data_IF_701749917524
#
_entry.id   IF_701749917524
#
_cell.length_a   1.000
_cell.length_b   1.000
_cell.length_c   1.000
_cell.angle_alpha   90.00
_cell.angle_beta   90.00
_cell.angle_gamma   90.00
#
_symmetry.space_group_name_H-M   'P 1'
#
loop_
_entity.id
_entity.type
_entity.pdbx_description
1 polymer ?
#
# COMPACT_ATOMS: atom_id res chain seq x y z
N UNK A 1 -29.55 -0.99 19.54
CA UNK A 1 -28.06 -0.48 19.51
C UNK A 1 -27.62 -1.82 19.34
N UNK A 2 -28.08 -3.22 19.67
CA UNK A 2 -26.88 -4.57 19.32
C UNK A 2 -27.02 -4.81 17.14
N UNK A 3 -28.01 -4.32 16.50
CA UNK A 3 -27.75 -4.78 15.15
C UNK A 3 -26.84 -3.61 14.74
N UNK A 4 -26.06 -2.22 15.28
CA UNK A 4 -25.24 -0.87 15.04
C UNK A 4 -23.91 -1.64 15.27
N UNK A 5 -24.27 -2.15 16.65
CA UNK A 5 -22.88 -2.70 17.25
C UNK A 5 -21.88 -3.89 16.46
N UNK A 6 -22.78 -4.59 15.98
CA UNK A 6 -22.85 -6.04 15.22
C UNK A 6 -22.20 -5.14 13.92
N UNK A 7 -22.90 -4.39 12.88
CA UNK A 7 -22.24 -3.84 11.98
C UNK A 7 -21.02 -3.61 11.73
N UNK A 8 -20.79 -2.71 12.80
CA UNK A 8 -19.88 -2.26 13.22
C UNK A 8 -18.41 -2.86 13.52
N UNK A 9 -18.17 -4.50 13.85
CA UNK A 9 -17.88 -5.03 14.23
C UNK A 9 -17.39 -6.01 13.06
N UNK A 10 -18.53 -6.16 12.22
CA UNK A 10 -18.04 -6.83 10.48
C UNK A 10 -17.40 -5.95 9.80
N UNK A 11 -17.58 -4.76 9.96
CA UNK A 11 -16.42 -3.71 9.23
C UNK A 11 -15.04 -3.75 10.02
N UNK A 12 -14.82 -3.62 10.90
CA UNK A 12 -13.68 -3.54 11.54
C UNK A 12 -12.65 -5.28 11.02
N UNK A 13 -13.85 -6.01 11.24
CA UNK A 13 -13.40 -7.35 10.90
C UNK A 13 -12.80 -8.14 8.96
N UNK A 14 -13.74 -7.06 8.29
CA UNK A 14 -12.86 -6.63 7.08
C UNK A 14 -12.08 -5.43 6.65
N UNK A 15 -11.51 -4.85 7.44
CA UNK A 15 -10.47 -3.38 7.10
C UNK A 15 -9.35 -4.79 7.73
N UNK A 16 -9.58 -6.08 8.90
CA UNK A 16 -8.56 -6.03 9.94
C UNK A 16 -8.00 -7.35 8.59
N UNK A 17 -8.69 -8.05 8.10
CA UNK A 17 -8.61 -8.93 6.88
C UNK A 17 -7.76 -8.58 5.60
N UNK A 18 -8.17 -7.25 5.25
CA UNK A 18 -7.77 -6.97 3.60
C UNK A 18 -7.01 -5.92 3.20
N UNK A 19 -7.37 -4.52 5.00
CA UNK A 19 -6.58 -3.66 4.33
C UNK A 19 -5.04 -3.25 4.97
N UNK A 20 -5.83 -3.27 6.32
CA UNK A 20 -4.53 -2.88 7.55
C UNK A 20 -4.58 -4.16 8.61
N UNK A 21 -3.50 -4.91 9.31
CA UNK A 21 -3.15 -5.61 10.36
C UNK A 21 -3.92 -4.93 11.67
N UNK A 22 -5.01 -6.30 12.31
CA UNK A 22 -6.34 -5.94 13.48
C UNK A 22 -5.43 -5.22 14.38
N UNK A 23 -3.98 -5.39 14.38
CA UNK A 23 -2.68 -5.34 15.52
C UNK A 23 -3.01 -3.26 15.78
N UNK A 24 -2.52 -2.75 14.51
CA UNK A 24 -2.40 -1.28 14.12
C UNK A 24 -3.80 -0.94 14.23
N UNK A 25 -5.01 -1.67 14.32
CA UNK A 25 -5.98 -0.72 14.12
C UNK A 25 -6.09 0.44 14.74
N UNK A 26 -5.98 -0.03 16.19
CA UNK A 26 -6.82 1.08 17.32
C UNK A 26 -5.28 2.08 17.36
N UNK A 27 -4.20 1.80 16.74
CA UNK A 27 -3.15 3.24 17.03
C UNK A 27 -3.55 4.18 15.60
N UNK A 28 -4.20 3.43 14.41
CA UNK A 28 -4.44 4.44 13.70
C UNK A 28 -5.84 5.42 14.19
N UNK A 29 -7.05 4.41 14.14
CA UNK A 29 -7.48 4.94 14.65
C UNK A 29 -7.34 6.77 16.36
N UNK A 30 -6.50 5.95 16.60
CA UNK A 30 -5.80 6.76 17.63
C UNK A 30 -5.65 8.11 17.22
N UNK A 31 -4.39 8.00 16.09
CA UNK A 31 -3.58 9.04 15.60
C UNK A 31 -4.65 9.65 14.72
N UNK A 32 -6.07 9.45 14.00
CA UNK A 32 -7.07 9.95 13.42
C UNK A 32 -7.92 10.63 13.88
N UNK A 33 -7.70 10.64 15.27
CA UNK A 33 -8.48 10.93 16.24
C UNK A 33 -7.96 12.35 17.03
N UNK A 34 -6.82 12.57 17.57
CA UNK A 34 -5.87 13.40 18.16
C UNK A 34 -5.42 14.17 16.79
N UNK A 35 -5.20 13.62 15.36
CA UNK A 35 -4.99 14.50 14.13
C UNK A 35 -6.16 15.04 13.74
N UNK A 36 -7.39 14.96 14.04
CA UNK A 36 -8.16 15.23 13.41
C UNK A 36 -8.13 15.44 11.77
N UNK A 37 -8.05 14.01 11.42
CA UNK A 37 -7.53 13.96 10.17
C UNK A 37 -8.73 12.55 9.57
N UNK A 38 -9.15 11.85 8.21
CA UNK A 38 -9.54 10.97 7.94
C UNK A 38 -8.63 10.65 6.87
N UNK A 39 -7.95 9.36 6.90
CA UNK A 39 -7.34 8.42 6.37
C UNK A 39 -7.96 6.89 5.69
N UNK A 40 -7.25 6.91 4.56
CA UNK A 40 -8.49 5.69 3.24
C UNK A 40 -7.32 4.96 3.43
N UNK A 41 -7.10 3.33 3.58
CA UNK A 41 -6.23 2.68 2.68
C UNK A 41 -6.74 1.83 1.39
N UNK A 42 -5.60 1.04 0.15
CA UNK A 42 -6.47 0.33 -0.71
C UNK A 42 -5.93 -0.92 0.22
N UNK A 43 -6.60 -1.72 -0.23
CA UNK A 43 -6.45 -3.33 0.17
C UNK A 43 -4.81 -3.51 0.10
N UNK A 44 -3.94 -3.66 1.23
CA UNK A 44 -2.73 -4.64 1.16
C UNK A 44 -2.77 -5.89 0.43
N UNK A 45 -3.50 -6.95 1.19
CA UNK A 45 -4.00 -7.93 0.87
C UNK A 45 -3.03 -8.73 1.90
N UNK A 46 -3.68 -10.23 1.93
CA UNK A 46 -3.73 -10.80 3.10
C UNK A 46 -2.11 -11.31 3.38
N UNK A 47 -1.16 -11.46 2.61
CA UNK A 47 0.39 -12.05 2.41
C UNK A 47 0.51 -10.84 2.95
N UNK A 48 0.85 -9.84 2.67
CA UNK A 48 0.85 -8.29 3.21
C UNK A 48 1.15 -8.11 4.46
N UNK A 49 -0.34 -8.28 5.26
CA UNK A 49 -0.95 -8.66 6.46
C UNK A 49 -0.06 -9.67 7.40
N UNK A 50 -0.20 -10.52 6.76
CA UNK A 50 0.66 -11.83 7.59
C UNK A 50 2.14 -11.43 7.83
N UNK A 51 3.22 -10.82 6.80
CA UNK A 51 4.38 -10.35 6.66
C UNK A 51 4.40 -9.07 8.34
N UNK A 52 3.83 -8.44 7.69
CA UNK A 52 3.82 -7.00 8.73
C UNK A 52 3.39 -7.46 10.35
N UNK A 53 2.40 -8.01 10.14
CA UNK A 53 2.24 -9.11 11.63
C UNK A 53 3.26 -9.79 12.38
N UNK A 54 4.34 -10.77 11.48
CA UNK A 54 4.94 -10.81 11.79
C UNK A 54 6.79 -10.15 12.24
N UNK A 55 6.54 -8.83 12.00
CA UNK A 55 7.49 -7.50 12.01
C UNK A 55 7.83 -7.52 10.72
N UNK A 56 8.04 -7.59 9.41
CA UNK A 56 8.75 -7.46 8.82
C UNK A 56 8.88 -5.79 8.20
N UNK A 57 9.51 -5.44 7.56
CA UNK A 57 9.99 -3.57 7.17
C UNK A 57 9.30 -3.49 6.18
N UNK A 58 8.78 -2.39 5.86
CA UNK A 58 8.09 -1.90 4.91
C UNK A 58 8.64 -1.28 3.65
N UNK A 59 8.21 -1.70 2.16
CA UNK A 59 9.51 -1.29 1.82
C UNK A 59 9.08 0.46 0.74
N UNK A 60 9.91 0.99 1.02
CA UNK A 60 9.99 2.55 0.47
C UNK A 60 9.84 2.70 -1.07
N UNK A 61 10.23 3.75 -1.53
CA UNK A 61 10.16 4.07 -3.50
C UNK A 61 11.55 3.14 -3.50
N UNK A 62 12.59 3.32 -3.10
CA UNK A 62 13.75 2.98 -3.49
C UNK A 62 13.47 1.05 -3.82
N UNK A 63 12.37 0.32 -3.63
CA UNK A 63 12.66 -0.85 -3.92
C UNK A 63 11.21 -1.11 -4.73
N UNK A 64 11.12 -0.89 -6.03
CA UNK A 64 10.67 -0.98 -7.07
C UNK A 64 9.65 -2.53 -7.09
N UNK A 65 10.80 -2.87 -6.42
CA UNK A 65 9.92 -5.01 -7.17
C UNK A 65 8.65 -5.61 -6.31
N UNK A 66 8.08 -6.33 -6.57
CA UNK A 66 7.12 -6.18 -6.92
C UNK A 66 7.06 -7.94 -5.44
N UNK A 67 6.23 -7.93 -4.46
CA UNK A 67 5.68 -8.72 -3.53
C UNK A 67 5.55 -9.67 -4.04
N UNK A 68 5.50 -10.93 -3.27
CA UNK A 68 5.39 -12.18 -3.68
C UNK A 68 4.52 -12.41 -3.35
N UNK A 69 3.37 -13.01 -4.15
CA UNK A 69 2.23 -12.98 -4.26
C UNK A 69 1.25 -13.99 -5.68
N UNK A 70 0.55 -14.64 -5.50
CA UNK A 70 -0.34 -15.12 -6.37
C UNK A 70 0.07 -14.25 -7.94
N UNK A 71 -0.58 -13.64 -8.02
CA UNK A 71 -0.30 -12.69 -9.35
C UNK A 71 1.02 -12.46 -9.63
N UNK A 72 1.81 -12.06 -8.49
CA UNK A 72 3.32 -11.77 -9.17
C UNK A 72 4.09 -13.35 -9.83
N UNK A 73 3.93 -13.83 -9.42
CA UNK A 73 4.04 -15.33 -9.97
C UNK A 73 3.55 -16.36 -10.67
N UNK A 74 2.48 -15.75 -10.88
CA UNK A 74 1.39 -16.72 -12.50
C UNK A 74 1.95 -15.47 -13.36
N UNK A 75 2.35 -14.16 -12.85
CA UNK A 75 2.75 -13.03 -13.82
C UNK A 75 4.03 -14.11 -14.58
N UNK A 76 5.13 -14.04 -13.84
CA UNK A 76 6.47 -14.81 -14.55
C UNK A 76 6.67 -16.35 -14.55
N UNK A 77 5.80 -16.89 -13.90
CA UNK A 77 6.15 -18.58 -14.02
C UNK A 77 4.79 -19.04 -14.65
N UNK A 78 3.78 -18.53 -15.33
CA UNK A 78 2.51 -19.01 -16.22
C UNK A 78 2.16 -20.25 -15.59
N UNK A 79 2.45 -21.27 -16.28
CA UNK A 79 2.24 -22.99 -16.29
C UNK A 79 3.00 -23.01 -14.65
N UNK A 80 3.77 -23.11 -14.39
CA UNK A 80 4.48 -23.03 -13.23
C UNK A 80 4.01 -22.57 -12.02
N UNK A 81 3.13 -21.91 -11.81
CA UNK A 81 3.13 -20.64 -11.12
C UNK A 81 2.64 -21.65 -9.80
N UNK A 82 1.61 -22.68 -9.82
CA UNK A 82 0.92 -23.26 -8.82
C UNK A 82 1.61 -24.29 -8.13
N UNK A 83 2.73 -24.49 -8.91
CA UNK A 83 3.91 -25.24 -8.00
C UNK A 83 5.18 -24.51 -7.34
N UNK A 84 5.05 -23.41 -7.63
CA UNK A 84 6.38 -22.54 -7.56
C UNK A 84 5.59 -21.43 -5.93
N UNK A 85 4.49 -21.36 -6.44
CA UNK A 85 3.60 -21.07 -5.11
C UNK A 85 3.45 -21.84 -4.41
N UNK A 86 3.24 -23.23 -4.60
CA UNK A 86 3.37 -24.24 -3.02
C UNK A 86 4.63 -24.15 -2.74
N UNK A 87 5.53 -24.66 -3.67
CA UNK A 87 6.81 -24.16 -2.75
C UNK A 87 7.86 -22.54 -1.78
N UNK A 88 7.30 -21.67 -2.09
CA UNK A 88 7.16 -20.49 -1.59
C UNK A 88 6.57 -20.45 -0.31
N UNK A 89 5.07 -21.12 -0.19
CA UNK A 89 4.08 -21.23 0.86
C UNK A 89 4.69 -21.86 1.88
N UNK A 90 5.48 -23.09 1.44
CA UNK A 90 6.07 -24.19 2.19
C UNK A 90 7.36 -23.73 2.90
N UNK A 91 7.95 -22.66 2.27
CA UNK A 91 9.27 -22.05 2.44
C UNK A 91 9.07 -20.85 3.51
N UNK A 92 7.13 -20.47 3.46
CA UNK A 92 7.21 -19.20 4.37
C UNK A 92 7.57 -17.99 3.89
N UNK A 93 7.90 -17.63 2.53
CA UNK A 93 8.41 -16.67 2.06
C UNK A 93 7.41 -15.50 1.31
N UNK A 94 6.24 -16.04 1.12
CA UNK A 94 4.91 -15.60 0.90
C UNK A 94 4.50 -14.12 1.73
N UNK A 95 4.42 -12.95 0.82
CA UNK A 95 4.12 -11.90 1.55
C UNK A 95 5.51 -10.97 1.29
N UNK A 96 6.58 -11.35 1.54
CA UNK A 96 7.60 -10.25 0.95
C UNK A 96 8.29 -10.13 -0.44
N UNK A 97 9.10 -9.62 -0.65
CA UNK A 97 9.55 -8.38 -1.42
C UNK A 97 10.62 -9.15 -2.14
N UNK A 98 10.32 -9.73 -3.13
CA UNK A 98 10.94 -10.93 -3.84
C UNK A 98 12.30 -9.57 -4.60
N UNK A 99 13.13 -10.25 -5.10
CA UNK A 99 14.59 -9.97 -6.18
C UNK A 99 14.06 -11.02 -7.74
N UNK A 100 13.26 -9.71 -8.41
CA UNK A 100 13.30 -10.83 -9.91
C UNK A 100 13.98 -10.20 -11.44
N UNK A 101 14.86 -11.02 -11.45
CA UNK A 101 15.85 -11.41 -12.55
C UNK A 101 15.05 -12.23 -13.79
N UNK A 102 15.40 -12.02 -15.21
CA UNK A 102 15.71 -12.65 -16.01
C UNK A 102 13.38 -14.09 -16.17
N UNK A 103 12.68 -13.13 -15.15
CA UNK A 103 11.82 -14.20 -15.54
C UNK A 103 11.66 -14.90 -14.25
N UNK A 104 12.60 -15.08 -13.16
CA UNK A 104 12.75 -15.72 -11.77
C UNK A 104 13.19 -14.97 -10.78
N UNK A 105 12.00 -15.50 -9.82
CA UNK A 105 12.48 -14.65 -8.36
C UNK A 105 14.02 -15.42 -8.20
N UNK A 106 15.11 -14.53 -7.68
CA UNK A 106 16.37 -15.32 -7.44
C UNK A 106 17.01 -14.60 -5.88
N UNK A 107 15.74 -13.73 -5.63
CA UNK A 107 16.30 -13.58 -4.22
C UNK A 107 15.05 -12.45 -2.96
N UNK A 108 15.01 -12.48 -2.20
CA UNK A 108 14.40 -11.57 -1.11
C UNK A 108 15.06 -10.45 -0.49
N UNK A 109 14.35 -8.87 -0.78
CA UNK A 109 14.74 -7.56 -0.09
C UNK A 109 14.67 -8.35 1.64
N UNK A 110 15.88 -7.64 2.19
CA UNK A 110 16.36 -7.81 3.37
C UNK A 110 16.64 -6.01 3.92
N UNK A 111 15.93 -5.74 5.06
CA UNK A 111 16.09 -4.66 5.79
C UNK A 111 17.52 -4.08 5.84
N UNK A 112 18.58 -3.14 6.27
CA UNK A 112 19.49 -2.67 6.46
C UNK A 112 19.86 -3.09 8.53
N UNK A 113 19.30 -3.56 8.91
CA UNK A 113 18.94 -3.87 9.99
C UNK A 113 19.07 -5.24 10.23
N UNK A 114 19.63 -6.07 9.20
CA UNK A 114 19.63 -7.52 8.90
C UNK A 114 20.91 -8.36 9.46
N UNK A 115 21.16 -9.07 9.63
CA UNK A 115 22.08 -9.80 10.08
C UNK A 115 23.35 -11.16 9.63
N UNK A 116 23.10 -11.10 8.30
CA UNK A 116 23.19 -11.82 7.39
C UNK A 116 24.41 -11.40 6.44
N UNK A 117 25.41 -10.16 7.20
CA UNK A 117 26.44 -9.72 5.87
C UNK A 117 26.86 -10.71 5.02
N UNK A 118 27.38 -11.52 5.72
CA UNK A 118 28.23 -12.83 4.16
C UNK A 118 26.97 -13.67 3.85
N UNK A 119 26.09 -13.60 3.70
CA UNK A 119 25.14 -14.24 2.98
C UNK A 119 24.10 -13.38 1.78
N UNK A 120 24.25 -11.58 2.31
CA UNK A 120 23.27 -11.02 1.74
C UNK A 120 24.36 -9.89 0.86
N UNK A 121 24.14 -9.61 -0.61
CA UNK A 121 24.85 -8.63 -1.19
C UNK A 121 23.37 -7.28 -1.74
N UNK A 122 24.09 -6.08 -1.06
CA UNK A 122 22.81 -5.14 -1.70
C UNK A 122 21.81 -5.20 -1.23
N UNK A 123 22.12 -5.57 0.03
CA UNK A 123 20.40 -5.80 0.74
C UNK A 123 19.31 -7.09 -0.07
N UNK A 124 20.10 -7.90 -0.70
CA UNK A 124 19.65 -9.25 -1.32
C UNK A 124 20.03 -10.56 -1.12
N UNK A 125 19.21 -11.43 -0.45
CA UNK A 125 19.14 -12.56 0.17
C UNK A 125 19.35 -13.49 -1.13
N UNK A 126 20.10 -14.26 -1.62
CA UNK A 126 19.74 -15.52 -2.47
C UNK A 126 18.95 -16.56 -2.42
N UNK A 127 17.88 -16.81 -3.32
CA UNK A 127 17.45 -18.02 -3.15
C UNK A 127 17.31 -18.81 -4.23
N UNK A 128 17.09 -19.96 -4.78
CA UNK A 128 16.95 -21.28 -5.45
C UNK A 128 15.97 -22.17 -6.15
N UNK A 129 15.23 -21.61 -6.79
CA UNK A 129 13.70 -22.01 -6.95
C UNK A 129 13.62 -22.66 -7.99
N UNK A 130 14.85 -23.35 -8.45
CA UNK A 130 14.86 -24.51 -9.18
C UNK A 130 13.55 -26.19 -8.81
N UNK A 131 14.25 -26.19 -7.64
CA UNK A 131 13.09 -27.44 -6.66
C UNK A 131 12.81 -27.21 -4.87
N UNK A 132 12.38 -28.05 -4.83
CA UNK A 132 11.67 -27.33 -3.27
C UNK A 132 12.81 -27.81 -2.52
N UNK A 133 13.88 -28.92 -2.54
CA UNK A 133 15.37 -29.17 -2.14
C UNK A 133 16.17 -28.26 -2.33
N UNK A 134 16.85 -27.80 -3.51
CA UNK A 134 17.28 -26.61 -3.54
C UNK A 134 16.84 -25.36 -2.62
N UNK A 135 15.23 -24.69 -2.87
CA UNK A 135 14.92 -24.05 -1.80
C UNK A 135 14.94 -23.73 -0.97
N UNK A 136 15.05 -25.05 0.27
CA UNK A 136 15.01 -25.08 1.47
C UNK A 136 16.13 -24.94 1.75
N UNK A 137 17.30 -25.88 1.14
CA UNK A 137 19.03 -25.59 1.27
C UNK A 137 19.04 -23.77 1.08
N UNK A 138 18.90 -23.45 0.52
CA UNK A 138 19.13 -21.86 0.00
C UNK A 138 18.62 -20.90 1.20
N UNK A 139 17.45 -21.35 2.21
CA UNK A 139 16.99 -20.44 3.09
C UNK A 139 17.42 -20.80 4.40
N UNK A 140 18.46 -21.92 4.49
CA UNK A 140 18.63 -22.39 5.96
C UNK A 140 19.22 -21.74 6.91
N UNK A 141 20.38 -20.85 6.73
CA UNK A 141 21.15 -19.86 6.92
C UNK A 141 20.02 -18.56 7.22
N UNK A 142 18.89 -18.20 6.56
CA UNK A 142 18.10 -17.42 6.70
C UNK A 142 17.11 -18.08 7.50
N UNK A 143 16.53 -19.11 7.80
CA UNK A 143 16.03 -19.72 8.96
C UNK A 143 16.43 -19.89 10.27
N UNK A 144 17.85 -19.77 9.90
CA UNK A 144 18.41 -20.33 11.67
C UNK A 144 18.74 -18.48 12.03
N UNK A 145 18.60 -17.89 11.66
CA UNK A 145 18.52 -16.07 11.87
C UNK A 145 17.54 -16.27 12.93
N UNK A 146 17.87 -15.41 14.15
CA UNK A 146 16.84 -14.93 15.00
C UNK A 146 16.36 -13.76 13.99
N UNK A 147 14.64 -14.01 14.70
CA UNK A 147 13.69 -13.03 14.00
C UNK A 147 13.75 -13.28 12.78
N UNK A 148 13.78 -14.13 11.53
CA UNK A 148 14.65 -13.77 10.14
C UNK A 148 13.44 -12.95 9.49
N UNK A 149 12.18 -13.03 9.91
CA UNK A 149 10.80 -12.90 9.30
C UNK A 149 10.78 -10.89 9.54
N UNK A 150 11.43 -10.61 10.60
CA UNK A 150 11.25 -8.99 10.82
C UNK A 150 12.57 -8.45 9.90
N UNK A 151 13.68 -9.54 9.56
CA UNK A 151 14.68 -8.47 8.83
C UNK A 151 14.21 -8.62 7.33
N UNK A 152 13.21 -9.09 6.57
CA UNK A 152 12.78 -9.01 5.23
C UNK A 152 11.95 -8.02 4.91
N UNK A 153 12.01 -7.10 3.76
CA UNK A 153 10.88 -6.31 3.35
C UNK A 153 9.64 -6.79 3.10
N UNK A 154 8.35 -6.18 3.06
CA UNK A 154 7.08 -6.34 2.65
C UNK A 154 6.14 -5.25 1.87
N UNK A 155 5.37 -5.26 1.68
CA UNK A 155 4.24 -4.01 1.28
C UNK A 155 4.48 -2.89 2.62
N UNK A 156 3.79 -1.64 2.54
CA UNK A 156 3.53 -0.92 2.83
C UNK A 156 2.04 -0.98 3.29
N UNK A 157 1.40 -0.38 3.81
CA UNK A 157 -0.09 0.29 4.05
C UNK A 157 0.09 1.08 3.28
N UNK A 158 -0.84 0.74 1.80
CA UNK A 158 -1.00 1.93 0.79
C UNK A 158 -2.41 2.55 0.73
N UNK A 159 -1.77 3.65 0.95
CA UNK A 159 -2.68 4.96 1.35
C UNK A 159 -3.26 5.20 0.43
N UNK A 160 -4.78 5.39 0.47
CA UNK A 160 -5.51 6.23 -0.78
C UNK A 160 -5.88 7.59 -0.70
N UNK A 161 -6.10 7.97 0.43
CA UNK A 161 -6.37 9.41 0.74
C UNK A 161 -5.67 9.84 2.18
N UNK A 162 -5.60 11.06 2.45
CA UNK A 162 -5.47 11.57 3.74
C UNK A 162 -6.57 13.04 3.73
N UNK A 163 -7.40 13.16 4.63
CA UNK A 163 -8.18 14.41 4.31
C UNK A 163 -7.80 14.76 6.01
N UNK A 164 -7.64 16.40 5.47
CA UNK A 164 -7.15 17.50 7.08
C UNK A 164 -8.21 18.20 7.23
N UNK A 165 -9.09 17.87 8.79
CA UNK A 165 -9.72 18.86 9.48
C UNK A 165 -9.25 20.58 10.23
N UNK A 166 -7.89 20.53 9.36
CA UNK A 166 -6.74 21.52 10.32
C UNK A 166 -7.43 22.82 9.40
N UNK A 167 -7.10 23.76 10.39
CA UNK A 167 -6.80 25.41 9.57
C UNK A 167 -8.32 25.71 9.14
N UNK A 168 -7.98 26.94 8.49
CA UNK A 168 -9.16 27.46 7.93
C UNK A 168 -9.61 27.11 6.96
N UNK A 169 -11.31 27.06 6.66
CA UNK A 169 -11.67 26.89 5.32
C UNK A 169 -12.70 24.98 5.45
N UNK A 170 -12.70 24.52 4.31
CA UNK A 170 -13.25 23.55 4.23
C UNK A 170 -11.86 22.31 4.88
N UNK A 171 -12.76 20.70 4.70
CA UNK A 171 -11.70 19.84 4.24
C UNK A 171 -11.48 19.37 3.41
N UNK A 172 -10.65 18.99 3.28
CA UNK A 172 -9.40 18.94 1.91
C UNK A 172 -8.25 18.05 1.94
N UNK A 173 -8.17 17.24 0.99
CA UNK A 173 -6.67 16.23 0.77
C UNK A 173 -5.72 17.05 1.25
N UNK A 174 -4.35 16.30 1.92
CA UNK A 174 -3.51 17.18 2.43
C UNK A 174 -2.71 17.10 0.74
N UNK A 175 -1.78 18.18 0.57
CA UNK A 175 -0.83 18.42 -0.06
C UNK A 175 0.71 17.48 -0.53
N UNK A 176 0.21 17.02 -1.52
CA UNK A 176 1.74 16.11 -2.25
C UNK A 176 3.02 17.37 -1.44
N UNK A 177 3.99 16.33 -0.52
CA UNK A 177 5.10 16.33 -0.01
C UNK A 177 4.71 17.54 1.42
N UNK A 178 3.78 17.76 1.42
CA UNK A 178 3.48 19.25 2.92
C UNK A 178 3.92 18.47 4.21
N UNK A 179 4.09 19.78 5.24
CA UNK A 179 4.16 19.35 6.31
C UNK A 179 2.64 18.40 6.81
N UNK A 180 1.44 19.02 6.72
CA UNK A 180 0.51 17.81 7.02
C UNK A 180 0.28 16.72 6.75
N UNK A 181 0.87 16.31 5.14
CA UNK A 181 1.00 15.44 4.54
C UNK A 181 1.99 13.88 5.90
N UNK A 182 3.12 14.44 6.32
CA UNK A 182 3.97 14.25 6.87
C UNK A 182 3.60 13.56 8.30
N UNK A 183 3.36 14.86 8.53
CA UNK A 183 2.77 14.96 10.11
C UNK A 183 1.39 13.81 10.13
N UNK A 184 0.42 13.58 9.48
CA UNK A 184 -0.11 12.53 9.42
C UNK A 184 0.29 10.75 9.38
N UNK A 185 1.39 10.76 8.74
CA UNK A 185 2.03 10.04 8.31
C UNK A 185 2.69 9.56 9.64
N UNK A 186 3.58 10.72 10.14
CA UNK A 186 4.49 10.65 11.14
C UNK A 186 3.44 10.36 12.90
N UNK A 187 2.11 10.69 12.99
CA UNK A 187 1.12 10.36 13.67
C UNK A 187 0.85 8.60 13.58
N UNK A 188 0.85 8.48 12.67
CA UNK A 188 0.21 7.02 12.50
C UNK A 188 1.25 6.34 13.16
N UNK A 189 2.76 6.52 12.28
CA UNK A 189 3.43 5.63 12.42
C UNK A 189 4.55 5.53 14.37
N UNK A 190 4.01 6.92 14.80
CA UNK A 190 4.00 7.16 15.65
C UNK A 190 3.24 6.32 16.99
N UNK A 191 2.18 6.70 16.83
CA UNK A 191 1.04 5.48 17.68
C UNK A 191 0.78 3.89 17.31
N UNK A 192 1.54 3.69 16.46
CA UNK A 192 1.98 2.47 15.59
C UNK A 192 2.96 2.07 16.70
N UNK A 193 4.00 2.86 16.66
CA UNK A 193 5.68 2.53 17.20
C UNK A 193 4.79 2.14 18.88
N UNK A 194 4.00 2.68 19.61
CA UNK A 194 3.50 2.35 21.03
C UNK A 194 2.97 1.08 21.53
N UNK A 195 2.65 0.47 20.53
CA UNK A 195 1.88 -0.65 20.39
C UNK A 195 2.61 -1.52 19.91
N UNK A 196 3.50 -1.68 18.68
CA UNK A 196 4.15 -2.93 18.39
C UNK A 196 5.65 -2.24 18.21
N UNK A 197 6.47 -3.07 19.52
CA UNK A 197 7.75 -2.36 19.83
C UNK A 197 9.19 -2.55 18.37
N UNK A 198 8.74 -3.73 17.69
CA UNK A 198 8.77 -4.26 16.39
C UNK A 198 9.44 -3.09 15.37
N UNK A 199 8.46 -1.90 15.61
CA UNK A 199 8.01 -1.02 14.56
C UNK A 199 8.40 0.22 15.56
N UNK A 200 9.94 0.79 15.89
CA UNK A 200 10.40 1.90 16.63
C UNK A 200 9.95 3.08 15.25
N UNK A 201 9.30 3.97 15.76
CA UNK A 201 8.69 5.63 15.08
C UNK A 201 10.30 6.01 14.05
N UNK A 202 11.67 5.64 15.13
CA UNK A 202 12.64 6.30 14.11
C UNK A 202 13.27 5.43 13.14
N UNK A 203 12.70 4.52 12.90
CA UNK A 203 13.73 3.66 12.06
C UNK A 203 12.62 3.41 10.91
N UNK A 204 12.76 4.18 10.03
CA UNK A 204 11.69 4.46 8.62
C UNK A 204 11.25 3.15 8.48
N UNK A 205 12.58 2.27 7.93
CA UNK A 205 12.50 1.34 7.03
C UNK A 205 11.00 -0.06 7.73
N UNK A 206 10.52 0.49 9.10
CA UNK A 206 9.50 -0.34 9.66
C UNK A 206 8.20 0.41 10.01
N UNK A 207 8.15 1.36 9.62
CA UNK A 207 7.14 2.72 9.20
C UNK A 207 5.97 1.84 8.87
N UNK A 208 4.64 2.03 8.77
CA UNK A 208 3.69 0.99 8.12
C UNK A 208 3.06 2.02 7.06
N UNK A 209 3.42 2.79 7.20
CA UNK A 209 3.16 4.42 6.16
C UNK A 209 4.04 4.49 6.08
N UNK A 210 4.75 4.29 4.67
CA UNK A 210 6.17 5.07 3.87
C UNK A 210 5.91 6.00 3.04
N UNK A 211 5.14 6.37 2.17
CA UNK A 211 4.25 7.54 1.62
C UNK A 211 3.33 7.87 1.04
N UNK A 212 3.34 8.97 0.89
CA UNK A 212 1.55 9.85 0.41
C UNK A 212 0.74 9.19 -0.37
N UNK A 213 -0.38 9.40 0.01
CA UNK A 213 -1.56 8.88 -0.38
C UNK A 213 -2.19 9.02 -2.09
N UNK A 214 -2.49 8.10 -2.96
CA UNK A 214 -2.49 8.35 -4.11
C UNK A 214 -3.59 9.04 -4.73
N UNK A 215 -4.06 9.68 -4.37
CA UNK A 215 -4.45 10.75 -4.54
C UNK A 215 -4.08 11.97 -4.84
N UNK A 216 -2.64 12.13 -4.55
CA UNK A 216 -1.50 12.71 -5.05
C UNK A 216 -0.88 12.32 -5.96
N UNK A 217 -0.28 11.56 -6.81
CA UNK A 217 0.12 10.71 -7.13
C UNK A 217 0.47 11.76 -8.38
N UNK A 218 -0.50 11.96 -9.45
CA UNK A 218 -0.72 12.64 -10.44
C UNK A 218 0.46 14.17 -10.18
N UNK A 219 0.21 15.07 -9.34
CA UNK A 219 0.70 15.81 -8.96
C UNK A 219 2.06 15.69 -8.16
N UNK A 220 2.13 14.96 -7.71
CA UNK A 220 3.89 14.40 -7.23
C UNK A 220 4.24 14.23 -9.03
N UNK A 221 3.99 13.38 -9.73
CA UNK A 221 4.71 12.97 -11.49
C UNK A 221 4.86 14.44 -11.98
N UNK A 222 3.77 15.45 -11.69
CA UNK A 222 3.82 16.47 -12.71
C UNK A 222 4.99 17.31 -11.91
N UNK A 223 4.63 17.80 -10.52
CA UNK A 223 6.19 18.45 -10.15
C UNK A 223 7.19 18.13 -10.00
N UNK A 224 7.62 16.70 -9.73
CA UNK A 224 8.73 16.03 -9.81
C UNK A 224 9.28 15.29 -10.64
N UNK A 225 8.49 14.78 -11.47
CA UNK A 225 9.19 13.97 -12.77
C UNK A 225 8.17 13.75 -14.05
N UNK A 226 8.13 15.21 -14.50
CA UNK A 226 7.28 15.86 -15.53
C UNK A 226 7.43 15.51 -16.64
N UNK A 227 8.96 14.56 -16.71
CA UNK A 227 9.70 14.08 -18.18
C UNK A 227 9.07 13.07 -18.03
N UNK A 228 8.83 11.66 -17.21
CA UNK A 228 8.48 10.60 -17.02
C UNK A 228 7.22 10.53 -17.79
N UNK A 229 6.36 11.82 -17.43
CA UNK A 229 4.87 12.23 -17.90
C UNK A 229 4.81 11.88 -19.35
N UNK A 230 5.71 12.82 -19.47
CA UNK A 230 5.77 13.25 -21.29
C UNK A 230 6.46 12.18 -22.10
N UNK A 231 7.20 11.51 -21.72
CA UNK A 231 7.76 10.23 -22.09
C UNK A 231 6.91 8.63 -22.22
N UNK A 232 6.38 8.74 -20.87
CA UNK A 232 5.44 7.56 -21.39
C UNK A 232 3.75 8.18 -21.50
N UNK A 233 3.44 9.21 -22.35
CA UNK A 233 2.47 10.08 -22.65
C UNK A 233 1.50 9.65 -21.64
N UNK A 234 1.68 10.28 -20.70
CA UNK A 234 0.71 10.42 -19.41
C UNK A 234 1.15 9.36 -17.85
N UNK A 235 0.17 9.15 -17.52
CA UNK A 235 0.10 9.02 -15.96
C UNK A 235 -0.10 7.17 -15.98
N UNK A 236 0.60 6.15 -14.69
CA UNK A 236 0.23 4.97 -14.86
C UNK A 236 -1.07 4.86 -14.45
N UNK A 237 -2.31 3.98 -15.31
CA UNK A 237 -4.00 4.66 -15.01
C UNK A 237 -4.35 3.58 -13.63
N UNK A 238 -3.56 2.58 -13.29
CA UNK A 238 -3.99 1.82 -12.14
C UNK A 238 -3.59 2.41 -10.72
N UNK A 239 -2.91 3.43 -10.72
CA UNK A 239 -2.17 4.64 -10.04
C UNK A 239 -3.02 6.15 -10.19
N UNK A 240 -3.04 6.42 -10.94
CA UNK A 240 -3.50 7.61 -11.26
C UNK A 240 -5.36 7.63 -11.09
N UNK A 241 -5.97 6.58 -11.35
CA UNK A 241 -7.38 6.76 -11.17
C UNK A 241 -7.44 6.41 -9.47
N UNK A 242 -8.92 6.47 -9.14
CA UNK A 242 -9.56 6.95 -7.86
C UNK A 242 -9.40 4.79 -7.47
N UNK A 243 -8.70 4.20 -7.82
CA UNK A 243 -8.12 2.96 -7.62
C UNK A 243 -9.31 1.62 -7.95
N UNK A 244 -8.65 0.52 -7.24
CA UNK A 244 -9.39 -0.35 -7.02
C UNK A 244 -10.57 -0.39 -5.84
N UNK A 245 -11.69 -0.62 -6.00
CA UNK A 245 -12.75 -0.36 -4.38
C UNK A 245 -12.52 -1.92 -4.48
N UNK A 246 -12.98 -2.32 -2.87
CA UNK A 246 -13.42 -1.37 -1.74
C UNK A 246 -12.24 -0.95 -0.94
N UNK A 247 -12.30 0.54 -0.72
CA UNK A 247 -10.98 0.96 0.32
C UNK A 247 -11.69 1.18 1.71
N UNK A 248 -10.68 0.85 2.48
CA UNK A 248 -11.05 1.09 4.22
C UNK A 248 -10.87 2.60 4.44
N UNK A 249 -11.50 3.18 4.93
CA UNK A 249 -11.60 4.76 5.54
C UNK A 249 -12.27 4.82 6.70
N UNK A 250 -11.03 5.64 7.30
CA UNK A 250 -10.86 5.62 8.95
C UNK A 250 -11.33 7.08 9.30
N UNK A 251 -12.26 7.55 9.07
CA UNK A 251 -12.72 9.34 9.74
C UNK A 251 -12.76 9.07 11.81
N UNK A 252 -11.69 10.38 11.22
CA UNK A 252 -11.16 10.56 13.16
C UNK A 252 -11.63 9.43 13.96
N UNK A 253 -10.87 8.31 13.73
CA UNK A 253 -11.07 6.89 14.69
C UNK A 253 -12.26 6.23 14.35
N UNK A 254 -13.41 6.25 13.05
CA UNK A 254 -14.21 5.55 13.35
C UNK A 254 -13.58 5.04 11.55
N UNK A 255 -14.09 3.44 11.61
CA UNK A 255 -13.80 3.21 10.55
C UNK A 255 -15.21 2.56 9.53
N UNK A 256 -15.14 2.79 8.06
CA UNK A 256 -16.09 2.27 7.43
C UNK A 256 -15.28 2.08 5.86
N UNK A 257 -16.10 1.26 5.15
CA UNK A 257 -15.78 0.84 3.65
C UNK A 257 -16.34 1.48 2.74
N UNK A 258 -15.63 1.72 1.87
CA UNK A 258 -16.28 2.69 0.51
C UNK A 258 -16.15 1.89 -0.40
N UNK A 259 -17.11 1.25 -1.10
CA UNK A 259 -17.38 0.45 -1.96
C UNK A 259 -17.17 0.77 -3.08
N UNK A 260 -16.97 1.89 -3.74
CA UNK A 260 -17.21 2.19 -5.09
C UNK A 260 -17.42 3.69 -5.15
N UNK A 261 -17.17 4.78 -6.20
CA UNK A 261 -16.89 5.87 -6.75
C UNK A 261 -18.33 7.05 -5.78
N UNK A 262 -19.52 6.51 -5.96
CA UNK A 262 -20.07 6.92 -5.50
C UNK A 262 -20.37 7.18 -4.14
N UNK A 263 -20.02 6.09 -3.64
CA UNK A 263 -20.14 6.01 -1.50
C UNK A 263 -18.45 7.29 -1.52
N UNK A 264 -17.74 7.02 -2.35
CA UNK A 264 -17.15 7.84 -1.95
C UNK A 264 -17.05 9.17 -2.40
N UNK A 265 -18.10 9.73 -3.39
CA UNK A 265 -18.34 11.14 -3.45
C UNK A 265 -19.26 11.78 -2.09
N UNK A 266 -19.90 10.18 -1.87
CA UNK A 266 -20.91 10.31 -0.69
C UNK A 266 -20.18 11.18 0.54
N UNK A 267 -19.27 10.10 0.64
CA UNK A 267 -18.13 10.48 2.05
C UNK A 267 -17.40 11.77 2.03
N UNK A 268 -17.17 12.45 0.85
CA UNK A 268 -16.22 13.64 0.68
C UNK A 268 -17.28 14.44 0.93
N UNK A 269 -18.85 14.87 0.40
CA UNK A 269 -20.06 15.37 0.82
C UNK A 269 -20.00 15.93 2.03
N UNK A 270 -20.19 14.45 2.69
CA UNK A 270 -20.76 14.50 4.39
C UNK A 270 -19.77 15.40 5.22
N UNK A 271 -18.35 14.94 5.05
CA UNK A 271 -17.91 16.31 5.44
C UNK A 271 -17.62 17.25 5.30
N UNK A 272 -18.26 17.84 4.09
CA UNK A 272 -17.88 18.66 3.47
C UNK A 272 -16.83 19.39 2.70
N UNK A 273 -16.32 18.19 2.42
CA UNK A 273 -15.02 18.12 1.42
C UNK A 273 -15.07 18.14 -0.22
N UNK A 274 -14.23 18.46 -0.68
CA UNK A 274 -14.50 18.42 -2.43
C UNK A 274 -13.88 17.75 -2.67
N UNK A 275 -14.01 15.90 -3.38
CA UNK A 275 -13.04 15.24 -4.04
C UNK A 275 -12.81 15.57 -5.32
N UNK A 276 -11.15 15.34 -5.61
CA UNK A 276 -11.09 15.57 -7.15
C UNK A 276 -11.53 15.58 -7.95
N UNK A 277 -11.46 16.50 -8.68
CA UNK A 277 -12.20 16.10 -10.60
C UNK A 277 -12.28 15.48 -11.04
N UNK A 278 -11.02 14.34 -11.35
CA UNK A 278 -11.01 13.47 -11.97
C UNK A 278 -11.46 11.79 -11.44
N UNK A 279 -11.68 12.36 -10.16
CA UNK A 279 -12.11 11.13 -9.39
C UNK A 279 -13.77 11.31 -9.21
N UNK A 280 -14.38 12.08 -9.76
CA UNK A 280 -15.53 11.92 -9.80
C UNK A 280 -16.28 11.80 -11.29
N UNK A 281 -17.55 10.83 -10.72
CA UNK A 281 -18.02 9.85 -11.95
C UNK A 281 -18.75 10.46 -13.23
N UNK A 282 -19.06 11.70 -13.02
CA UNK A 282 -19.52 12.24 -14.22
C UNK A 282 -18.64 13.88 -14.15
N UNK A 283 -17.18 13.82 -13.89
CA UNK A 283 -16.45 14.89 -13.87
C UNK A 283 -16.22 15.36 -15.24
N UNK A 284 -15.88 16.84 -15.68
CA UNK A 284 -15.52 17.37 -16.18
C UNK A 284 -14.31 17.27 -17.36
N UNK A 285 -13.44 16.68 -16.01
CA UNK A 285 -11.87 15.87 -16.24
C UNK A 285 -11.79 14.55 -16.25
N UNK A 286 -11.28 13.93 -17.07
CA UNK A 286 -11.08 12.47 -16.80
C UNK A 286 -9.68 11.90 -17.66
N UNK A 287 -9.56 10.62 -17.12
CA UNK A 287 -8.02 10.05 -17.86
C UNK A 287 -8.81 9.31 -18.48
N UNK A 288 -8.32 9.71 -20.13
CA UNK A 288 -7.99 9.26 -21.32
C UNK A 288 -7.38 7.99 -21.70
N UNK A 289 -7.29 6.84 -21.88
CA UNK A 289 -6.43 5.82 -22.32
C UNK A 289 -5.55 6.24 -23.44
N UNK A 290 -4.32 5.44 -22.90
CA UNK A 290 -3.36 5.79 -24.16
C UNK A 290 -2.52 4.48 -24.20
N UNK A 291 -1.16 4.11 -24.30
CA UNK A 291 -1.02 3.26 -24.54
C UNK A 291 -0.58 2.16 -23.22
N UNK A 292 -0.24 1.10 -23.25
CA UNK A 292 0.26 0.28 -22.34
C UNK A 292 -0.48 0.40 -20.56
N UNK A 293 -1.30 0.53 -20.65
CA UNK A 293 -1.65 1.14 -19.75
C UNK A 293 -1.93 2.07 -18.94
N UNK A 294 -1.09 3.08 -19.30
CA UNK A 294 -0.83 4.54 -19.12
C UNK A 294 -2.30 5.37 -19.55
N UNK A 295 -2.61 6.68 -19.00
CA UNK A 295 -3.74 7.51 -18.69
C UNK A 295 -3.46 8.88 -19.06
N UNK A 296 -3.79 9.63 -19.93
CA UNK A 296 -3.59 10.98 -19.79
C UNK A 296 -4.78 11.80 -19.48
N UNK A 297 -4.85 13.61 -18.86
CA UNK A 297 -5.35 13.96 -18.27
C UNK A 297 -6.29 15.01 -19.62
N UNK A 298 -7.77 14.70 -19.77
CA UNK A 298 -8.19 15.03 -20.94
C UNK A 298 -9.90 15.64 -20.44
N UNK A 299 -10.86 16.09 -20.93
CA UNK A 299 -12.02 16.26 -20.71
C UNK A 299 -12.74 15.67 -21.74
N UNK A 300 -14.14 15.19 -20.71
CA UNK A 300 -15.36 14.52 -20.88
C UNK A 300 -15.64 14.95 -22.48
N UNK A 301 -15.81 14.69 -23.69
CA UNK A 301 -16.20 15.16 -24.84
C UNK A 301 -18.06 15.28 -24.51
N UNK A 302 -18.29 16.34 -24.66
CA UNK A 302 -20.05 16.78 -24.42
C UNK A 302 -20.58 16.36 -26.06
N UNK A 303 -20.85 14.63 -25.63
CA UNK A 303 -22.23 14.16 -26.65
C UNK A 303 -23.02 15.20 -26.73
N UNK A 304 -22.58 16.05 -28.33
CA UNK A 304 -24.08 17.05 -28.39
C UNK A 304 -24.83 16.26 -29.15
N UNK A 305 -25.90 15.77 -29.05
CA UNK A 305 -26.27 15.41 -30.06
C UNK A 305 -27.36 16.23 -30.71
N UNK A 306 -27.12 16.20 -32.33
CA UNK A 306 -27.76 17.12 -33.15
C UNK A 306 -29.22 16.63 -33.27
#
# INVERSE_FOLDING_TARGET
>A
MKKKHHAYLDIKLKVASSFVWAGHMTAIETAARKGRFAVSFRAAGKYTLEAIAKGAAAKGHNILEKTIKPSSIEKVYGKMAKEKWSMLKQAGLTGYVGHWEHNELKGIYMSSCHSLDNFVQSHIYPIDMRTQATLDKSIDSLRLSKNWEEQLFTGDYDTHDMITFRGAGRPRSVLVNSMEEKMIIDAINMEVSKIDPRRPFNSVEYNVVRHGPQVNFSSYMLAHESQNVVDNNGFLGSVARPGEFPIAMCDRGTWQIIYNLGELTAFYNSIGARIKETWIENGERVFQETSNGMVRLGRRRSTITY
#
